data_IF_251627676261
#
_entry.id   IF_251627676261
#
_cell.length_a   1.000
_cell.length_b   1.000
_cell.length_c   1.000
_cell.angle_alpha   90.00
_cell.angle_beta   90.00
_cell.angle_gamma   90.00
#
_symmetry.space_group_name_H-M   'P 1'
#
loop_
_entity.id
_entity.type
_entity.pdbx_description
1 polymer ?
#
# COMPACT_ATOMS: atom_id res chain seq x y z
N UNK A 1 -13.06 21.99 7.64
CA UNK A 1 -13.58 21.31 7.50
C UNK A 1 -13.11 20.09 6.63
N UNK A 2 -13.18 18.80 6.82
CA UNK A 2 -12.71 18.38 5.99
C UNK A 2 -13.65 17.40 4.63
N UNK A 3 -14.17 18.08 3.67
CA UNK A 3 -14.73 17.88 2.97
C UNK A 3 -14.84 16.45 2.22
N UNK A 4 -15.03 15.42 2.02
CA UNK A 4 -14.45 14.50 1.33
C UNK A 4 -14.70 14.56 -0.04
N UNK A 5 -14.05 14.69 -1.13
CA UNK A 5 -13.71 15.49 -1.71
C UNK A 5 -13.76 14.34 -2.93
N UNK A 6 -14.35 14.34 -4.47
CA UNK A 6 -14.71 13.51 -5.12
C UNK A 6 -13.75 12.27 -5.45
N UNK A 7 -12.46 13.05 -5.35
CA UNK A 7 -11.01 12.28 -5.55
C UNK A 7 -10.65 10.99 -3.98
N UNK A 8 -11.12 11.73 -2.90
CA UNK A 8 -11.36 10.51 -2.10
C UNK A 8 -12.32 9.35 -2.01
N UNK A 9 -13.32 9.49 -2.28
CA UNK A 9 -14.56 9.02 -2.37
C UNK A 9 -14.12 7.97 -3.50
N UNK A 10 -13.36 8.15 -4.82
CA UNK A 10 -12.60 7.43 -6.06
C UNK A 10 -11.86 6.34 -5.62
N UNK A 11 -10.83 7.50 -4.37
CA UNK A 11 -9.95 6.36 -3.87
C UNK A 11 -10.18 5.15 -3.23
N UNK A 12 -11.30 5.58 -2.25
CA UNK A 12 -12.13 5.08 -1.70
C UNK A 12 -12.77 3.86 -2.16
N UNK A 13 -13.81 3.90 -3.22
CA UNK A 13 -13.91 3.03 -3.74
C UNK A 13 -12.85 1.55 -4.14
N UNK A 14 -11.61 2.50 -5.09
CA UNK A 14 -10.53 1.63 -5.43
C UNK A 14 -9.90 0.75 -4.14
N UNK A 15 -10.11 1.55 -2.88
CA UNK A 15 -9.28 1.04 -1.66
C UNK A 15 -9.93 -0.14 -1.33
N UNK A 16 -11.21 -0.36 -1.34
CA UNK A 16 -12.37 -1.34 -1.45
C UNK A 16 -12.03 -2.99 -2.13
N UNK A 17 -11.81 -2.63 -3.46
CA UNK A 17 -11.25 -3.59 -4.16
C UNK A 17 -9.99 -4.79 -3.68
N UNK A 18 -8.87 -4.14 -2.71
CA UNK A 18 -8.15 -4.51 -2.04
C UNK A 18 -8.48 -5.03 -0.88
N UNK A 19 -9.28 -4.00 -0.40
CA UNK A 19 -9.62 -4.32 1.11
C UNK A 19 -11.25 -4.74 1.11
N UNK A 20 -12.13 -5.98 0.85
CA UNK A 20 -13.34 -5.90 0.20
C UNK A 20 -14.04 -5.96 1.68
N UNK A 21 -13.51 -6.38 2.48
CA UNK A 21 -13.93 -6.30 4.32
C UNK A 21 -14.37 -4.70 4.44
N UNK A 22 -13.93 -3.71 4.07
CA UNK A 22 -14.23 -2.46 4.70
C UNK A 22 -15.39 -1.66 4.20
N UNK A 23 -16.34 -1.38 4.78
CA UNK A 23 -17.33 -0.19 4.61
C UNK A 23 -17.09 0.88 3.60
N UNK A 24 -18.32 1.08 3.05
CA UNK A 24 -17.54 2.64 2.27
C UNK A 24 -17.07 3.70 3.36
N UNK A 25 -17.54 3.75 4.51
CA UNK A 25 -17.20 4.57 5.83
C UNK A 25 -15.60 4.38 6.21
N UNK A 26 -15.88 3.26 6.44
CA UNK A 26 -13.85 2.65 6.55
C UNK A 26 -12.98 2.47 5.57
N UNK A 27 -13.30 2.77 4.73
CA UNK A 27 -12.54 2.76 3.24
C UNK A 27 -12.36 4.59 3.13
N UNK A 28 -13.67 5.71 3.62
CA UNK A 28 -13.04 6.72 2.95
C UNK A 28 -12.34 7.04 4.56
N UNK A 29 -12.38 6.73 5.52
CA UNK A 29 -11.69 6.72 6.94
C UNK A 29 -9.89 6.66 7.02
N UNK A 30 -10.05 5.42 5.98
CA UNK A 30 -8.62 4.94 5.65
C UNK A 30 -8.39 6.08 4.77
N UNK A 31 -8.57 6.29 3.83
CA UNK A 31 -8.07 7.31 2.59
C UNK A 31 -7.44 8.56 3.63
N UNK A 32 -8.50 8.97 4.29
CA UNK A 32 -8.21 10.43 5.36
C UNK A 32 -6.99 9.80 5.91
N UNK A 33 -6.87 9.27 6.72
CA UNK A 33 -5.76 8.33 7.86
C UNK A 33 -4.39 8.66 7.12
N UNK A 34 -4.95 7.77 5.93
CA UNK A 34 -3.43 8.00 5.24
C UNK A 34 -2.74 9.42 4.52
N UNK A 35 -3.92 10.09 4.43
CA UNK A 35 -3.57 11.45 3.72
C UNK A 35 -2.63 12.26 4.46
N UNK A 36 -3.72 12.20 6.18
CA UNK A 36 -3.14 13.10 6.94
C UNK A 36 -1.78 12.27 7.54
N UNK A 37 -2.05 11.32 7.81
CA UNK A 37 -1.04 10.71 8.74
C UNK A 37 1.28 11.66 8.38
N UNK A 38 1.21 11.70 9.60
CA UNK A 38 2.84 12.37 9.31
C UNK A 38 3.76 10.81 9.11
N UNK A 39 3.13 10.03 9.54
CA UNK A 39 3.98 8.23 9.26
C UNK A 39 3.39 7.85 7.78
N UNK A 40 2.60 8.23 7.28
CA UNK A 40 1.51 7.20 6.37
C UNK A 40 1.61 8.27 5.12
N UNK A 41 1.65 7.72 3.74
CA UNK A 41 1.28 8.50 2.62
C UNK A 41 0.79 7.61 1.13
N UNK A 42 -0.32 8.21 0.69
CA UNK A 42 -0.66 7.41 -0.44
C UNK A 42 -0.76 7.69 -1.90
N UNK A 43 -0.59 7.26 -2.73
CA UNK A 43 -0.03 7.98 -4.33
C UNK A 43 -1.15 6.89 -5.13
N UNK A 44 -1.73 7.53 -6.05
CA UNK A 44 -2.59 7.96 -6.72
C UNK A 44 -2.29 7.79 -8.52
N UNK A 45 -2.46 6.79 -9.17
CA UNK A 45 -1.96 6.89 -10.68
C UNK A 45 -3.84 7.91 -11.36
N UNK A 46 -3.94 8.11 -12.32
CA UNK A 46 -4.84 8.81 -12.87
C UNK A 46 -5.20 9.17 -14.21
N UNK A 47 -6.31 8.61 -15.18
CA UNK A 47 -6.07 8.97 -16.06
C UNK A 47 -7.60 9.05 -16.59
N UNK A 48 -7.36 10.77 -17.12
CA UNK A 48 -8.79 11.36 -16.97
C UNK A 48 -8.86 12.03 -15.70
N UNK A 49 -10.37 11.08 -15.49
CA UNK A 49 -11.09 12.01 -14.68
C UNK A 49 -11.26 10.73 -13.46
N UNK A 50 -10.39 9.17 -14.27
CA UNK A 50 -10.65 7.80 -13.02
C UNK A 50 -9.22 7.77 -12.54
N UNK A 51 -9.02 7.36 -11.05
CA UNK A 51 -8.53 7.05 -10.35
C UNK A 51 -8.12 5.47 -11.03
N UNK A 52 -6.87 5.07 -11.53
CA UNK A 52 -6.74 3.96 -12.00
C UNK A 52 -5.47 2.88 -11.42
N UNK A 53 -5.03 3.58 -10.04
CA UNK A 53 -4.20 3.12 -9.68
C UNK A 53 -4.05 3.60 -8.03
N UNK A 54 -3.57 2.51 -6.86
CA UNK A 54 -3.29 3.49 -5.51
C UNK A 54 -2.70 2.58 -4.99
N UNK A 55 -1.80 3.20 -4.35
CA UNK A 55 -0.82 2.33 -3.20
C UNK A 55 -0.20 3.12 -1.65
N UNK A 56 -0.72 2.27 -1.10
CA UNK A 56 -0.54 2.86 0.48
C UNK A 56 1.15 2.38 0.63
N UNK A 57 1.23 3.51 1.76
CA UNK A 57 2.75 3.14 2.48
C UNK A 57 2.44 3.77 4.22
N UNK A 58 3.50 3.36 4.71
CA UNK A 58 3.79 3.71 6.34
C UNK A 58 5.08 3.55 6.94
N UNK A 59 5.15 4.25 7.18
CA UNK A 59 6.26 3.88 8.43
C UNK A 59 6.16 3.04 9.81
N UNK A 60 7.42 1.76 9.67
CA UNK A 60 7.20 1.04 10.34
C UNK A 60 8.55 1.30 12.12
N UNK A 61 8.08 1.09 13.06
CA UNK A 61 9.37 1.53 13.67
C UNK A 61 9.39 0.41 14.81
N UNK A 62 8.32 -0.96 14.65
CA UNK A 62 8.78 -1.99 15.81
C UNK A 62 9.28 -3.10 14.58
N UNK A 63 9.95 -3.53 14.62
CA UNK A 63 10.94 -4.58 14.18
C UNK A 63 9.56 -5.14 12.78
N UNK A 64 10.49 -5.26 11.78
CA UNK A 64 10.25 -6.04 10.34
C UNK A 64 10.59 -6.91 9.91
N UNK A 65 9.92 -8.26 10.14
CA UNK A 65 11.07 -9.16 9.27
C UNK A 65 12.00 -8.91 8.35
N UNK A 66 13.38 -9.73 8.33
CA UNK A 66 14.40 -9.38 7.43
C UNK A 66 14.78 -8.17 7.34
N UNK A 67 14.41 -7.29 8.03
CA UNK A 67 15.18 -5.67 8.17
C UNK A 67 16.18 -5.19 9.24
N UNK A 68 16.83 -4.59 8.98
CA UNK A 68 17.78 -4.43 10.25
C UNK A 68 18.19 -2.82 10.99
N UNK A 69 17.08 -1.79 10.13
CA UNK A 69 17.01 -0.70 10.71
C UNK A 69 15.22 0.07 11.15
N UNK A 70 15.48 0.92 11.58
CA UNK A 70 13.88 1.37 11.81
C UNK A 70 14.21 3.15 11.69
N UNK A 71 13.36 3.73 11.26
CA UNK A 71 12.21 3.18 10.40
C UNK A 71 12.21 2.13 9.63
N UNK A 72 11.26 1.55 9.01
CA UNK A 72 11.30 0.70 7.65
C UNK A 72 10.35 1.27 7.24
N UNK A 73 10.11 1.57 6.35
CA UNK A 73 9.46 2.09 5.29
C UNK A 73 8.19 0.84 4.48
N UNK A 74 6.99 0.60 4.84
CA UNK A 74 6.40 -0.20 4.64
C UNK A 74 5.03 0.03 3.23
N UNK A 75 5.16 -1.32 2.50
CA UNK A 75 3.89 -1.40 1.26
C UNK A 75 3.10 -1.67 1.95
N UNK A 76 1.81 -0.59 2.45
CA UNK A 76 0.61 -1.40 3.46
C UNK A 76 -0.15 -1.90 2.13
N UNK A 77 -0.34 -1.58 1.01
CA UNK A 77 -1.09 -2.05 -0.03
C UNK A 77 -1.00 -1.62 -1.77
N UNK A 78 -1.21 -2.17 -2.28
CA UNK A 78 -1.44 -1.62 -3.90
C UNK A 78 -1.96 -2.45 -4.78
N UNK A 79 -3.25 -1.76 -5.48
CA UNK A 79 -3.77 -2.30 -6.36
C UNK A 79 -3.72 -1.08 -7.86
N UNK A 80 -3.92 -1.86 -9.03
CA UNK A 80 -4.29 -1.12 -9.88
C UNK A 80 -5.50 -2.04 -10.55
N UNK A 81 -6.58 -0.91 -11.69
CA UNK A 81 -7.62 -1.33 -12.46
C UNK A 81 -7.50 -2.20 -12.97
N UNK A 82 -8.52 -3.55 -12.86
CA UNK A 82 -7.77 -4.39 -14.20
C UNK A 82 -7.63 -3.85 -15.43
N UNK A 83 -8.46 -2.95 -16.16
CA UNK A 83 -7.91 -2.33 -17.00
C UNK A 83 -6.97 -1.42 -17.60
N UNK A 84 -6.27 -1.40 -16.18
CA UNK A 84 -5.21 -0.72 -16.83
C UNK A 84 -3.92 -1.41 -16.40
N UNK A 85 -4.15 -2.66 -15.88
CA UNK A 85 -2.83 -3.31 -15.37
C UNK A 85 -1.96 -3.57 -16.44
N UNK A 86 -0.40 -4.22 -16.80
CA UNK A 86 0.31 -4.38 -17.53
C UNK A 86 0.79 -3.07 -18.13
N UNK A 87 0.44 -1.94 -17.64
CA UNK A 87 1.46 -0.95 -18.14
C UNK A 87 2.21 -0.04 -17.28
N UNK A 88 2.95 -0.80 -16.43
CA UNK A 88 3.91 -0.47 -15.29
C UNK A 88 3.23 0.57 -14.18
N UNK A 89 2.19 0.40 -13.99
CA UNK A 89 1.32 1.97 -12.73
C UNK A 89 1.52 1.15 -11.15
N UNK A 90 1.62 -0.12 -11.22
CA UNK A 90 1.69 -0.37 -9.87
C UNK A 90 3.35 -0.11 -9.55
N UNK A 91 4.19 -0.41 -10.96
CA UNK A 91 5.69 -0.55 -10.37
C UNK A 91 6.11 0.79 -9.99
N UNK A 92 5.53 1.91 -10.96
CA UNK A 92 5.66 3.21 -10.58
C UNK A 92 5.03 3.66 -9.60
N UNK A 93 3.76 3.46 -8.89
CA UNK A 93 3.61 3.78 -7.52
C UNK A 93 4.60 3.06 -6.43
N UNK A 94 4.93 1.76 -6.60
CA UNK A 94 5.45 1.21 -5.64
C UNK A 94 7.04 1.87 -5.55
N UNK A 95 7.69 2.75 -6.81
CA UNK A 95 8.57 3.64 -6.90
C UNK A 95 8.55 4.77 -6.04
N UNK A 96 7.21 5.59 -6.14
CA UNK A 96 7.32 6.76 -4.99
C UNK A 96 6.71 6.26 -3.56
N UNK A 97 6.44 4.86 -3.37
CA UNK A 97 6.45 4.60 -2.26
C UNK A 97 8.18 5.03 -1.77
N UNK A 98 8.59 3.99 -2.29
CA UNK A 98 10.23 4.07 -2.05
C UNK A 98 11.02 5.19 -1.62
N UNK A 99 10.66 5.96 -2.68
CA UNK A 99 10.79 7.36 -2.31
C UNK A 99 10.69 7.89 -1.28
N UNK A 100 9.46 7.86 -1.22
CA UNK A 100 9.20 8.72 0.22
C UNK A 100 9.35 8.01 1.59
N UNK A 101 9.91 6.92 1.54
CA UNK A 101 10.09 6.35 2.62
C UNK A 101 12.23 6.96 2.75
N UNK A 102 12.90 6.53 1.58
CA UNK A 102 13.52 7.59 1.82
C UNK A 102 13.90 8.82 2.12
N UNK A 103 12.84 9.67 1.68
CA UNK A 103 13.19 10.61 1.97
C UNK A 103 12.72 11.34 3.91
N UNK A 104 12.45 10.07 3.99
CA UNK A 104 11.97 10.07 5.65
C UNK A 104 12.75 9.44 6.39
N UNK A 105 14.09 9.17 5.82
CA UNK A 105 15.15 8.47 6.59
C UNK A 105 15.53 6.98 6.58
N UNK A 106 14.26 6.08 5.80
CA UNK A 106 14.33 4.99 5.67
C UNK A 106 15.37 4.30 4.93
N UNK A 107 15.92 3.31 5.23
CA UNK A 107 17.32 2.46 4.60
C UNK A 107 16.93 1.32 4.06
N UNK A 108 15.01 0.70 4.36
CA UNK A 108 14.79 -0.09 3.69
C UNK A 108 13.43 -0.37 3.62
N UNK A 109 12.49 -0.50 3.02
CA UNK A 109 11.63 -0.95 2.35
C UNK A 109 10.71 -2.40 2.35
N UNK A 110 9.55 -2.77 3.20
CA UNK A 110 9.45 -4.32 2.73
C UNK A 110 7.47 -4.40 2.30
N UNK A 111 7.07 -4.93 2.19
CA UNK A 111 6.17 -5.47 2.16
C UNK A 111 5.51 -6.85 2.20
N UNK A 112 4.30 -6.96 2.33
CA UNK A 112 4.02 -8.79 2.89
C UNK A 112 2.87 -9.12 1.67
N UNK A 113 2.55 -10.06 1.59
CA UNK A 113 1.09 -10.82 1.64
C UNK A 113 0.92 -12.04 1.62
N UNK A 114 -0.24 -12.53 1.39
CA UNK A 114 -0.49 -13.93 1.97
C UNK A 114 -0.23 -14.87 1.04
N UNK A 115 0.06 -16.14 1.54
CA UNK A 115 1.06 -17.11 0.96
C UNK A 115 0.82 -17.45 -0.64
N UNK A 116 -0.88 -17.77 -0.61
CA UNK A 116 -1.72 -17.95 -1.48
C UNK A 116 -2.00 -16.76 -2.55
N UNK A 117 -1.32 -15.71 -2.39
CA UNK A 117 -1.42 -14.91 -3.68
C UNK A 117 -0.22 -14.99 -4.53
N UNK A 118 -0.29 -15.62 -5.57
CA UNK A 118 0.66 -15.75 -6.39
C UNK A 118 1.22 -14.47 -7.36
N UNK A 119 -0.03 -14.22 -7.52
CA UNK A 119 0.22 -12.51 -8.65
C UNK A 119 1.27 -11.88 -7.67
N UNK A 120 0.79 -11.15 -6.56
CA UNK A 120 1.13 -10.41 -5.56
C UNK A 120 2.93 -11.31 -5.68
N UNK A 121 3.34 -12.06 -5.11
CA UNK A 121 4.56 -12.84 -4.88
C UNK A 121 5.58 -12.54 -5.81
N UNK A 122 4.69 -12.50 -7.18
CA UNK A 122 5.29 -12.23 -8.67
C UNK A 122 5.78 -10.98 -9.04
N UNK A 123 4.79 -10.20 -8.34
CA UNK A 123 5.37 -8.28 -8.78
C UNK A 123 5.78 -8.16 -8.04
N UNK A 124 5.79 -8.67 -6.52
CA UNK A 124 6.83 -8.00 -5.69
C UNK A 124 8.63 -8.48 -5.94
N UNK A 125 8.57 -9.74 -6.42
CA UNK A 125 10.38 -10.36 -6.85
C UNK A 125 10.37 -9.71 -8.27
N UNK A 126 9.23 -9.16 -9.30
CA UNK A 126 9.81 -8.62 -10.55
C UNK A 126 10.10 -7.59 -10.38
N UNK A 127 9.86 -6.65 -9.14
CA UNK A 127 10.34 -4.84 -8.79
C UNK A 127 11.50 -4.99 -7.84
N UNK A 128 11.80 -6.42 -7.15
CA UNK A 128 13.35 -6.26 -7.16
C UNK A 128 13.30 -6.22 -5.31
N UNK A 129 11.96 -6.52 -5.03
CA UNK A 129 12.12 -7.25 -3.02
C UNK A 129 12.42 -8.50 -3.40
N UNK A 130 13.10 -9.15 -1.98
CA UNK A 130 13.60 -10.47 -2.01
C UNK A 130 12.61 -10.98 -0.96
N UNK A 131 12.25 -12.21 -0.84
CA UNK A 131 11.72 -13.11 0.09
C UNK A 131 12.59 -13.10 1.05
N UNK A 132 12.17 -12.95 2.26
CA UNK A 132 12.79 -12.38 3.53
C UNK A 132 12.18 -13.74 4.55
N UNK A 133 11.10 -14.01 4.52
CA UNK A 133 10.69 -14.96 5.11
C UNK A 133 8.85 -15.37 4.60
N UNK A 134 8.43 -16.63 5.39
CA UNK A 134 6.76 -16.93 5.37
C UNK A 134 6.60 -17.19 6.58
N UNK A 135 6.14 -16.71 7.37
CA UNK A 135 5.24 -17.08 8.45
C UNK A 135 3.52 -17.52 8.53
N UNK A 136 3.59 -17.82 9.86
CA UNK A 136 2.41 -17.91 10.15
C UNK A 136 1.65 -17.34 12.14
N UNK A 137 0.78 -16.69 11.30
CA UNK A 137 -0.28 -16.32 12.03
C UNK A 137 -0.83 -16.50 13.37
N UNK A 138 -0.86 -16.71 14.32
CA UNK A 138 -1.92 -17.03 15.22
C UNK A 138 -2.69 -16.86 16.43
N UNK A 139 -4.23 -16.66 16.62
CA UNK A 139 -4.42 -15.97 17.22
C UNK A 139 -5.30 -16.47 18.38
N UNK A 140 -5.93 -16.00 19.41
CA UNK A 140 -6.56 -16.70 20.43
C UNK A 140 -7.39 -15.66 21.16
N UNK A 141 -8.95 -15.98 21.04
CA UNK A 141 -10.30 -15.39 21.47
C UNK A 141 -9.86 -15.78 23.35
N UNK A 142 -9.76 -14.22 23.98
CA UNK A 142 -9.77 -14.57 25.83
C UNK A 142 -11.17 -14.33 26.53
#
# INVERSE_FOLDING_TARGET
>A
MDGITKDSIKTAKLMKQLWPQLTDKEAIDEVKRYTNGKNTAIFTEVEGDTIVGLALCSLRFDYVEGCKYSPVGFLEGIIVDEEYRSQDIAKNLCAKCEEWAKNKGCKEFASDCTLTNTDSIRFHLNIGFQEANRIIHFKKKL
#
